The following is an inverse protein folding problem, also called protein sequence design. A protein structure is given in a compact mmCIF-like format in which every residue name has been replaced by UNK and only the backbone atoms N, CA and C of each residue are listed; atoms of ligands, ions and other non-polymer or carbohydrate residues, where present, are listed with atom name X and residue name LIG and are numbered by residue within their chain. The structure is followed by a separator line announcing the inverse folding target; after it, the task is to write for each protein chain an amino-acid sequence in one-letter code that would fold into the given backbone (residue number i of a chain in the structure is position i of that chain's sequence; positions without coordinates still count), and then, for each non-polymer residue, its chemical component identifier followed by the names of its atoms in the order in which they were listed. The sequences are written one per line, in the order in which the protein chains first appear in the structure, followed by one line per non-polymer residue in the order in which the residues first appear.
data_IF_730503778913
#
_entry.id   IF_730503778913
#
_cell.length_a   1.000
_cell.length_b   1.000
_cell.length_c   1.000
_cell.angle_alpha   90.00
_cell.angle_beta   90.00
_cell.angle_gamma   90.00
#
_symmetry.space_group_name_H-M   'P 1'
#
loop_
_entity.id
_entity.type
_entity.pdbx_description
1 polymer ?
#
# COMPACT_ATOMS: atom_id res chain seq x y z
N UNK A 1 7.55 3.67 4.81
CA UNK A 1 8.45 2.83 4.81
C UNK A 1 9.18 3.49 3.38
N UNK A 2 10.75 3.07 2.82
CA UNK A 2 11.35 3.51 1.84
C UNK A 2 11.21 2.71 0.70
N UNK A 3 11.03 2.99 -0.44
CA UNK A 3 11.04 2.32 -1.61
C UNK A 3 12.12 0.70 -1.48
N UNK A 4 12.96 1.22 -1.33
CA UNK A 4 14.41 0.41 -1.13
C UNK A 4 14.15 -0.55 -0.40
N UNK A 5 13.59 -0.83 0.90
CA UNK A 5 13.60 -1.82 1.44
C UNK A 5 12.58 -2.58 1.08
N UNK A 6 11.41 -2.32 0.63
CA UNK A 6 10.32 -2.96 -0.46
C UNK A 6 11.40 -3.84 -1.35
N UNK A 7 11.74 -2.96 -2.36
CA UNK A 7 12.70 -3.49 -3.58
C UNK A 7 13.48 -4.91 -2.81
N UNK A 8 14.20 -4.22 -1.67
CA UNK A 8 15.08 -5.55 -1.13
C UNK A 8 14.10 -6.67 -0.23
N UNK A 9 13.44 -6.63 -0.10
CA UNK A 9 12.18 -7.76 0.21
C UNK A 9 11.74 -8.53 -1.43
N UNK A 10 11.64 -7.73 -2.13
CA UNK A 10 11.27 -8.29 -3.30
C UNK A 10 11.78 -8.86 -4.23
N UNK A 11 13.63 -8.73 -4.32
CA UNK A 11 15.06 -9.04 -4.61
C UNK A 11 14.94 -10.46 -3.75
N UNK A 12 14.79 -10.41 -2.93
CA UNK A 12 15.22 -11.33 -1.65
C UNK A 12 14.52 -12.71 -1.88
N UNK A 13 13.06 -12.34 -2.21
CA UNK A 13 12.03 -13.77 -2.51
C UNK A 13 12.55 -13.96 -3.93
N UNK A 14 12.76 -13.17 -4.66
CA UNK A 14 13.21 -13.45 -6.47
C UNK A 14 13.98 -12.62 -7.25
N UNK A 15 15.09 -12.76 -8.12
CA UNK A 15 16.01 -11.90 -8.92
C UNK A 15 15.29 -11.51 -9.42
N UNK A 16 14.78 -10.30 -9.85
CA UNK A 16 14.14 -10.04 -11.14
C UNK A 16 14.68 -8.91 -11.53
N UNK A 17 14.16 -8.23 -12.71
CA UNK A 17 14.33 -7.42 -13.80
C UNK A 17 13.40 -5.87 -13.19
N UNK A 18 14.20 -5.11 -13.25
CA UNK A 18 13.30 -3.45 -13.13
C UNK A 18 11.92 -3.67 -13.32
N UNK A 19 11.56 -3.85 -14.43
CA UNK A 19 10.37 -4.01 -15.15
C UNK A 19 8.85 -5.09 -14.47
N UNK A 20 10.07 -6.31 -14.12
CA UNK A 20 8.89 -7.11 -13.14
C UNK A 20 8.60 -6.76 -11.91
N UNK A 21 9.69 -6.06 -10.96
CA UNK A 21 9.55 -5.27 -10.12
C UNK A 21 7.88 -4.23 -10.22
N UNK A 22 7.84 -3.88 -10.94
CA UNK A 22 6.93 -2.54 -11.17
C UNK A 22 6.10 -3.25 -11.67
N UNK A 23 5.97 -3.98 -12.52
CA UNK A 23 4.90 -4.71 -12.62
C UNK A 23 4.09 -5.65 -11.52
N UNK A 24 4.83 -6.24 -10.72
CA UNK A 24 4.67 -6.21 -9.47
C UNK A 24 3.60 -5.61 -8.42
N UNK A 25 4.53 -4.21 -8.13
CA UNK A 25 4.26 -3.29 -7.54
C UNK A 25 2.98 -2.59 -7.62
N UNK A 26 2.64 -2.72 -9.47
CA UNK A 26 1.32 -2.46 -10.05
C UNK A 26 -0.24 -3.20 -9.69
N UNK A 27 0.46 -4.63 -9.23
CA UNK A 27 -0.74 -5.77 -9.78
C UNK A 27 -0.75 -5.83 -7.95
N UNK A 28 0.26 -7.23 -7.66
CA UNK A 28 0.41 -7.77 -6.47
C UNK A 28 0.52 -6.67 -5.10
N UNK A 29 1.07 -5.86 -5.15
CA UNK A 29 2.07 -4.91 -4.27
C UNK A 29 1.10 -3.04 -4.13
N UNK A 30 0.66 -2.90 -5.40
CA UNK A 30 -0.09 -1.86 -4.96
C UNK A 30 -0.82 -1.37 -3.55
N UNK A 31 -1.13 -2.54 -2.91
CA UNK A 31 -2.01 -1.92 -1.57
C UNK A 31 -0.67 -1.89 -0.25
N UNK A 32 0.63 -2.53 -0.70
CA UNK A 32 1.84 -2.03 0.10
C UNK A 32 2.42 -0.53 -0.40
N UNK A 33 2.01 -0.47 -1.80
CA UNK A 33 2.47 1.05 -1.95
C UNK A 33 2.16 1.27 -3.38
N UNK A 34 1.59 2.32 -3.48
CA UNK A 34 0.67 2.55 -4.99
C UNK A 34 1.57 3.62 -5.56
N UNK A 35 1.41 4.07 -7.03
CA UNK A 35 1.48 5.12 -7.83
C UNK A 35 3.42 4.95 -7.87
N UNK A 36 3.14 3.89 -7.88
CA UNK A 36 5.43 3.58 -8.25
C UNK A 36 5.76 3.89 -9.23
N UNK A 37 6.56 4.61 -9.86
CA UNK A 37 6.33 5.06 -11.35
C UNK A 37 8.02 4.09 -11.73
N UNK A 38 8.04 3.92 -12.89
CA UNK A 38 9.50 3.07 -13.27
C UNK A 38 10.69 4.08 -13.41
N UNK A 39 10.71 4.99 -13.06
CA UNK A 39 11.75 6.23 -12.89
C UNK A 39 12.51 5.97 -11.37
N UNK A 40 11.54 5.74 -10.22
CA UNK A 40 11.56 5.67 -9.30
C UNK A 40 12.06 4.66 -8.86
N UNK A 41 11.96 3.05 -9.71
CA UNK A 41 11.77 1.91 -9.15
C UNK A 41 13.99 1.75 -9.45
N UNK A 42 14.13 2.28 -11.10
CA UNK A 42 15.33 2.56 -11.56
C UNK A 42 16.60 3.46 -10.72
N UNK A 43 16.28 4.42 -9.83
CA UNK A 43 16.66 5.29 -9.94
C UNK A 43 16.98 4.48 -8.22
N UNK A 44 16.23 4.25 -7.68
CA UNK A 44 16.15 2.87 -6.30
C UNK A 44 17.23 2.00 -7.16
N UNK A 45 17.10 1.11 -7.76
CA UNK A 45 18.01 0.18 -8.08
C UNK A 45 19.42 0.93 -8.42
N UNK A 46 19.50 1.48 -9.10
CA UNK A 46 21.26 2.27 -9.38
C UNK A 46 21.44 2.58 -7.64
N UNK A 47 20.81 3.62 -6.94
CA UNK A 47 21.50 4.11 -5.46
C UNK A 47 21.77 2.56 -5.00
N UNK A 48 21.37 1.45 -4.44
CA UNK A 48 21.31 0.36 -4.25
C UNK A 48 22.42 -0.29 -4.88
N UNK A 49 22.27 -0.59 -6.03
CA UNK A 49 23.64 -1.04 -6.35
C UNK A 49 25.21 -0.23 -6.27
N UNK A 50 24.70 1.24 -6.11
CA UNK A 50 25.96 1.97 -5.84
C UNK A 50 26.53 1.95 -4.18
N UNK A 51 25.65 1.36 -3.07
CA UNK A 51 25.38 1.41 -2.07
C UNK A 51 26.33 -0.80 -2.04
N UNK A 52 26.30 -1.01 -3.13
CA UNK A 52 26.43 -2.38 -2.92
C UNK A 52 25.37 -3.55 -2.18
N UNK A 53 24.19 -2.96 -1.98
CA UNK A 53 23.18 -3.74 -1.28
C UNK A 53 22.27 -4.84 -2.67
N UNK A 54 22.66 -4.07 -3.74
CA UNK A 54 22.28 -5.03 -4.91
C UNK A 54 23.32 -5.51 -6.18
N UNK A 55 23.14 -6.63 -6.53
CA UNK A 55 24.36 -6.68 -8.17
C UNK A 55 23.29 -6.94 -9.14
N UNK A 56 23.91 -6.70 -10.21
CA UNK A 56 22.65 -7.32 -11.56
C UNK A 56 23.72 -8.34 -11.96
N UNK A 57 23.05 -8.68 -13.35
CA UNK A 57 23.94 -9.66 -14.74
C UNK A 57 22.53 -8.87 -15.67
N UNK A 58 23.24 -8.84 -16.92
CA UNK A 58 22.70 -8.50 -18.29
C UNK A 58 21.97 -9.80 -18.46
N UNK A 59 20.99 -10.07 -19.22
CA UNK A 59 20.26 -10.75 -19.58
C UNK A 59 20.40 -10.97 -21.00
N UNK A 60 21.17 -12.09 -21.28
CA UNK A 60 21.67 -12.31 -23.12
C UNK A 60 20.30 -13.17 -23.38
N UNK A 61 19.14 -13.65 -22.72
CA UNK A 61 17.98 -14.07 -23.76
C UNK A 61 17.68 -13.20 -25.02
N UNK A 62 17.89 -13.72 -26.19
CA UNK A 62 17.75 -13.27 -27.24
C UNK A 62 15.39 -11.93 -26.84
N UNK A 63 15.84 -11.20 -27.05
CA UNK A 63 14.69 -9.81 -26.96
C UNK A 63 14.31 -9.53 -25.87
N UNK A 64 15.96 -9.95 -24.58
CA UNK A 64 15.93 -9.36 -23.31
C UNK A 64 16.22 -7.55 -23.33
N UNK A 65 17.08 -7.03 -24.59
CA UNK A 65 17.69 -6.02 -24.78
C UNK A 65 18.33 -5.48 -23.28
N UNK A 66 19.37 -6.20 -23.40
CA UNK A 66 20.37 -6.00 -22.03
C UNK A 66 19.64 -5.59 -20.94
N UNK A 67 18.24 -6.40 -20.46
CA UNK A 67 17.79 -6.21 -19.46
C UNK A 67 18.63 -6.82 -17.99
N UNK A 68 18.85 -5.81 -17.11
CA UNK A 68 19.57 -6.08 -15.90
C UNK A 68 18.63 -7.05 -14.99
N UNK A 69 18.90 -8.36 -14.27
CA UNK A 69 18.23 -9.38 -13.67
C UNK A 69 19.28 -8.67 -12.49
N UNK A 70 17.94 -7.82 -11.46
CA UNK A 70 18.97 -7.31 -9.81
C UNK A 70 18.89 -8.83 -8.78
N UNK A 71 19.84 -8.74 -7.97
CA UNK A 71 19.71 -9.88 -6.86
C UNK A 71 19.84 -9.02 -5.67
N UNK A 72 20.20 -9.41 -4.33
CA UNK A 72 20.02 -8.77 -3.16
C UNK A 72 21.84 -9.08 -3.26
N UNK A 73 22.71 -8.12 -2.95
CA UNK A 73 23.73 -9.16 -1.85
C UNK A 73 23.61 -9.78 -0.35
N UNK A 74 24.35 -9.54 0.30
CA UNK A 74 24.21 -10.06 1.77
C UNK A 74 24.54 -8.83 2.15
N UNK A 75 25.19 -7.77 2.50
CA UNK A 75 25.21 -6.44 2.75
C UNK A 75 23.72 -6.15 2.35
N UNK A 76 22.65 -6.06 1.54
CA UNK A 76 21.32 -6.14 1.18
C UNK A 76 20.23 -6.46 2.05
N UNK A 77 20.59 -8.25 2.25
CA UNK A 77 20.26 -8.55 2.83
C UNK A 77 20.26 -7.93 4.41
N UNK A 78 21.39 -7.94 4.93
CA UNK A 78 21.22 -7.50 6.03
C UNK A 78 20.72 -6.00 6.27
N UNK A 79 20.77 -5.31 5.61
CA UNK A 79 20.03 -4.35 5.52
C UNK A 79 18.31 -3.93 5.73
N UNK A 80 17.95 -4.81 5.22
CA UNK A 80 16.72 -5.72 5.15
C UNK A 80 16.41 -6.26 5.97
N UNK A 81 16.86 -7.25 6.58
CA UNK A 81 16.91 -7.47 8.08
C UNK A 81 16.98 -6.74 9.62
N UNK A 82 17.37 -5.68 9.34
CA UNK A 82 17.52 -4.32 10.41
C UNK A 82 16.76 -3.75 10.18
N UNK A 83 16.04 -3.44 8.78
CA UNK A 83 14.75 -2.83 9.00
C UNK A 83 13.33 -3.74 9.29
N UNK A 84 13.39 -5.17 8.85
CA UNK A 84 12.48 -5.46 9.27
C UNK A 84 12.32 -6.10 10.84
N UNK A 85 13.28 -6.59 11.87
CA UNK A 85 13.35 -6.30 13.37
C UNK A 85 13.43 -5.35 13.72
N UNK A 86 13.84 -4.00 13.57
CA UNK A 86 14.48 -2.65 14.01
C UNK A 86 12.75 -2.09 14.30
N UNK A 87 12.84 -1.09 15.19
CA UNK A 87 11.84 -0.17 16.20
C UNK A 87 10.66 0.09 14.65
N UNK A 88 9.33 -0.33 15.02
CA UNK A 88 8.51 -0.09 14.52
C UNK A 88 7.47 1.00 15.02
N UNK A 89 7.22 2.01 14.40
CA UNK A 89 6.44 3.52 14.68
C UNK A 89 5.36 3.00 13.92
N UNK A 90 3.79 2.74 14.35
CA UNK A 90 3.00 3.27 13.63
C UNK A 90 2.56 4.28 13.16
N UNK A 91 1.68 3.96 11.86
CA UNK A 91 2.01 5.57 11.52
C UNK A 91 0.32 6.15 11.80
N UNK A 92 -0.21 7.44 12.11
CA UNK A 92 -0.99 7.86 12.46
C UNK A 92 -2.51 7.48 11.56
N UNK A 93 -2.18 7.12 10.45
CA UNK A 93 -3.04 7.60 9.50
C UNK A 93 -3.03 6.36 8.59
N UNK A 94 -4.21 5.49 8.77
CA UNK A 94 -4.56 3.88 7.52
C UNK A 94 -5.83 4.54 6.19
N UNK A 95 -6.20 5.38 6.38
CA UNK A 95 -7.31 5.85 5.37
C UNK A 95 -6.79 6.90 4.58
N UNK A 96 -7.69 7.08 2.89
CA UNK A 96 -6.83 7.72 2.21
C UNK A 96 -6.92 9.51 2.68
N UNK A 97 -6.27 9.61 3.14
CA UNK A 97 -6.10 11.31 3.73
C UNK A 97 -6.90 12.44 2.71
N UNK A 98 -6.78 12.77 1.21
CA UNK A 98 -7.62 13.42 0.20
C UNK A 98 -9.34 13.26 0.53
N UNK A 99 -9.84 12.08 0.71
CA UNK A 99 -10.85 11.83 0.79
C UNK A 99 -11.29 12.15 2.62
N UNK A 100 -11.25 11.91 2.78
CA UNK A 100 -10.77 12.23 4.47
C UNK A 100 -11.33 14.37 4.79
N UNK A 101 -10.08 14.80 4.27
CA UNK A 101 -10.03 16.24 3.88
C UNK A 101 -10.87 16.46 3.67
N UNK A 102 -11.81 16.18 2.35
CA UNK A 102 -12.40 16.45 1.24
C UNK A 102 -13.88 16.60 2.09
N UNK A 103 -14.44 15.69 3.12
CA UNK A 103 -15.45 15.41 3.66
C UNK A 103 -15.24 16.54 4.95
N UNK A 104 -13.68 16.30 5.71
CA UNK A 104 -13.80 17.51 7.33
C UNK A 104 -14.24 19.01 6.42
N UNK A 105 -13.92 18.96 5.26
CA UNK A 105 -14.55 20.74 4.66
C UNK A 105 -16.03 20.34 4.14
N UNK A 106 -16.45 19.46 4.19
CA UNK A 106 -18.22 19.59 3.80
C UNK A 106 -18.58 21.00 4.07
N UNK A 107 -18.47 21.64 5.12
CA UNK A 107 -19.18 22.75 4.93
C UNK A 107 -19.17 23.52 3.93
N UNK A 108 -18.41 23.66 3.19
CA UNK A 108 -18.43 24.57 1.84
C UNK A 108 -18.95 24.28 0.89
N UNK A 109 -19.73 22.84 1.38
CA UNK A 109 -20.09 22.12 -0.15
C UNK A 109 -21.90 22.02 0.30
N UNK A 110 -22.23 21.76 -1.24
CA UNK A 110 -23.86 21.45 -0.91
C UNK A 110 -23.91 19.98 -0.57
N UNK A 111 -25.09 19.40 -0.39
CA UNK A 111 -25.47 18.05 0.22
C UNK A 111 -25.37 17.34 -1.05
N UNK A 112 -25.88 17.63 -1.99
CA UNK A 112 -25.68 16.75 -3.47
C UNK A 112 -24.08 17.00 -3.72
N UNK A 113 -23.16 17.68 -3.87
CA UNK A 113 -21.63 17.70 -3.62
C UNK A 113 -21.23 16.88 -2.77
N UNK A 114 -21.35 16.48 -1.62
CA UNK A 114 -21.34 15.66 -0.78
C UNK A 114 -21.65 14.04 -1.12
N UNK A 115 -22.71 14.20 -1.33
CA UNK A 115 -23.25 12.40 -1.70
C UNK A 115 -22.43 12.32 -3.30
N UNK A 116 -22.02 12.82 -3.85
CA UNK A 116 -21.26 12.58 -5.32
C UNK A 116 -19.83 12.19 -4.83
N UNK A 117 -19.44 12.94 -3.83
CA UNK A 117 -17.96 12.55 -3.73
C UNK A 117 -17.97 11.37 -3.00
N UNK A 118 -19.14 10.80 -2.22
CA UNK A 118 -19.34 9.61 -1.63
C UNK A 118 -19.23 8.65 -2.29
N UNK A 119 -20.32 8.63 -3.43
CA UNK A 119 -20.46 7.69 -4.67
C UNK A 119 -19.12 7.52 -5.51
N UNK A 120 -18.05 8.37 -5.88
CA UNK A 120 -16.81 8.36 -6.50
C UNK A 120 -16.16 7.43 -5.48
N UNK A 121 -16.44 8.09 -4.56
CA UNK A 121 -15.43 6.86 -3.21
C UNK A 121 -15.85 5.19 -3.50
N UNK A 122 -17.58 5.11 -3.05
CA UNK A 122 -17.89 4.15 -3.15
C UNK A 122 -17.93 3.34 -4.30
N UNK A 123 -17.73 3.92 -5.34
CA UNK A 123 -17.99 2.84 -6.98
C UNK A 123 -16.10 2.55 -6.69
N UNK A 124 -15.51 3.57 -6.30
CA UNK A 124 -14.10 3.08 -6.65
C UNK A 124 -13.77 2.13 -6.11
N UNK A 125 -13.98 1.58 -4.74
CA UNK A 125 -13.92 0.34 -3.77
C UNK A 125 -14.68 -0.39 -4.06
N UNK A 126 -15.43 -0.26 -4.97
CA UNK A 126 -16.46 -2.09 -5.32
C UNK A 126 -15.50 -2.42 -6.78
N UNK A 127 -15.51 -1.27 -7.70
CA UNK A 127 -14.53 -1.70 -8.61
C UNK A 127 -13.25 -2.29 -7.88
N UNK A 128 -12.40 -1.70 -7.19
CA UNK A 128 -11.21 -2.53 -6.71
C UNK A 128 -11.15 -3.78 -6.14
N UNK A 129 -12.93 -4.01 -5.03
CA UNK A 129 -12.92 -5.56 -4.96
C UNK A 129 -13.19 -6.07 -6.12
N UNK A 130 -14.19 -5.95 -7.17
CA UNK A 130 -14.29 -6.89 -7.97
C UNK A 130 -13.20 -7.23 -8.94
N UNK A 131 -12.55 -5.98 -9.31
CA UNK A 131 -10.95 -6.17 -9.83
C UNK A 131 -10.20 -7.25 -9.34
N UNK A 132 -9.67 -6.95 -7.67
CA UNK A 132 -8.47 -7.39 -7.61
C UNK A 132 -9.00 -8.86 -5.87
N UNK A 133 -9.90 -9.05 -5.45
CA UNK A 133 -10.33 -10.02 -4.48
C UNK A 133 -9.66 -11.14 -5.27
N UNK A 134 -10.07 -11.59 -6.70
CA UNK A 134 -10.34 -12.93 -6.38
C UNK A 134 -9.03 -13.47 -7.52
N UNK A 135 -7.89 -12.33 -7.85
CA UNK A 135 -7.04 -12.63 -8.04
C UNK A 135 -6.05 -14.19 -8.19
N UNK A 136 -6.02 -14.71 -8.93
CA UNK A 136 -4.23 -15.20 -8.66
C UNK A 136 -3.50 -14.36 -7.83
N UNK A 137 -2.98 -15.14 -6.70
CA UNK A 137 -2.02 -14.43 -6.22
C UNK A 137 -0.50 -15.19 -5.92
N UNK A 138 -0.86 -16.26 -6.95
CA UNK A 138 0.60 -17.16 -6.67
C UNK A 138 1.85 -16.64 -7.13
N UNK A 139 2.81 -16.68 -6.44
CA UNK A 139 4.15 -16.36 -7.01
C UNK A 139 5.20 -17.36 -7.05
N UNK A 140 5.94 -17.35 -7.73
CA UNK A 140 7.11 -18.04 -7.91
C UNK A 140 8.00 -17.48 -6.81
N UNK A 141 8.59 -18.34 -6.02
CA UNK A 141 9.58 -17.74 -5.10
C UNK A 141 10.92 -18.27 -5.04
N UNK A 142 11.95 -17.42 -5.83
CA UNK A 142 13.59 -18.70 -5.09
C UNK A 142 14.12 -17.93 -4.89
N UNK A 143 13.96 -18.06 -3.29
CA UNK A 143 15.45 -17.28 -1.94
C UNK A 143 16.72 -17.28 -2.25
N UNK A 144 17.13 -16.56 -1.67
CA UNK A 144 18.78 -16.14 -1.95
C UNK A 144 19.03 -16.25 -0.44
N UNK A 145 18.17 -16.95 0.37
CA UNK A 145 18.70 -17.02 1.82
C UNK A 145 17.99 -17.84 2.39
N UNK A 146 17.84 -18.56 3.69
CA UNK A 146 17.15 -19.15 4.34
C UNK A 146 15.35 -18.20 4.63
N UNK A 147 14.76 -18.84 3.66
CA UNK A 147 12.90 -18.90 3.57
C UNK A 147 12.18 -19.49 4.19
N UNK A 148 11.43 -19.33 5.17
CA UNK A 148 10.44 -19.97 5.42
C UNK A 148 8.90 -19.81 4.74
N UNK A 149 9.04 -20.72 3.66
CA UNK A 149 8.16 -20.66 2.49
C UNK A 149 6.48 -20.79 3.20
N UNK A 150 6.17 -21.67 4.19
CA UNK A 150 5.11 -21.89 4.72
C UNK A 150 4.61 -20.66 5.70
N UNK A 151 5.38 -20.36 6.64
CA UNK A 151 5.18 -19.13 7.61
C UNK A 151 5.00 -17.80 6.69
N UNK A 152 5.54 -17.52 5.41
CA UNK A 152 4.67 -16.84 4.63
C UNK A 152 3.96 -16.98 3.45
N UNK A 153 3.61 -17.42 3.22
CA UNK A 153 2.35 -17.86 2.36
C UNK A 153 1.30 -18.02 3.68
N UNK A 154 1.18 -18.16 4.96
CA UNK A 154 0.25 -18.51 6.03
C UNK A 154 0.20 -16.78 6.40
N UNK A 155 1.32 -15.97 6.94
CA UNK A 155 1.09 -14.34 7.03
C UNK A 155 0.55 -13.77 5.37
N UNK A 156 0.65 -14.31 4.47
CA UNK A 156 0.25 -13.49 2.92
C UNK A 156 -1.46 -13.83 2.88
N UNK A 157 -1.76 -15.00 3.00
CA UNK A 157 -3.14 -15.10 3.39
C UNK A 157 -3.45 -14.62 4.46
N UNK A 158 -3.64 -14.19 5.95
CA UNK A 158 -3.82 -13.56 6.96
C UNK A 158 -3.99 -12.05 6.43
N UNK A 159 -2.94 -11.35 6.17
CA UNK A 159 -2.73 -9.93 5.57
C UNK A 159 -4.12 -9.64 4.40
N UNK A 160 -4.15 -10.89 3.42
CA UNK A 160 -5.38 -10.32 2.44
C UNK A 160 -6.32 -10.81 3.13
N UNK A 161 -6.86 -11.42 3.80
CA UNK A 161 -7.81 -11.40 4.86
C UNK A 161 -8.26 -10.59 5.80
N UNK A 162 -7.75 -9.84 5.83
CA UNK A 162 -7.57 -8.99 6.77
C UNK A 162 -7.79 -7.69 6.05
N UNK A 163 -7.14 -7.36 5.10
CA UNK A 163 -7.20 -6.09 4.07
C UNK A 163 -8.80 -6.50 3.37
N UNK A 164 -9.04 -7.80 3.16
CA UNK A 164 -10.54 -7.88 2.79
C UNK A 164 -11.63 -7.66 3.37
N UNK A 165 -11.63 -7.66 4.73
CA UNK A 165 -12.49 -7.56 5.73
C UNK A 165 -12.20 -5.86 5.99
N UNK A 166 -11.47 -5.09 5.86
CA UNK A 166 -11.45 -3.55 6.50
C UNK A 166 -11.87 -2.81 4.79
N UNK A 167 -11.70 -3.28 3.57
CA UNK A 167 -12.15 -3.23 2.55
C UNK A 167 -13.86 -3.45 2.50
N UNK A 168 -14.41 -4.50 3.24
CA UNK A 168 -15.65 -4.60 3.06
C UNK A 168 -16.38 -3.85 4.13
N UNK A 169 -15.49 -3.45 5.32
CA UNK A 169 -16.35 -2.47 6.64
C UNK A 169 -16.12 -1.11 5.56
N UNK A 170 -15.47 -0.98 5.37
CA UNK A 170 -15.36 0.51 4.73
C UNK A 170 -16.16 1.09 3.45
N UNK A 171 -16.49 0.00 2.44
CA UNK A 171 -17.74 0.05 1.70
C UNK A 171 -18.94 0.47 2.60
N UNK A 172 -19.34 -0.56 3.33
CA UNK A 172 -20.69 -0.92 4.30
C UNK A 172 -20.68 1.02 4.77
N UNK A 173 -19.92 1.51 5.03
CA UNK A 173 -19.56 2.57 6.27
C UNK A 173 -20.21 3.40 4.95
N UNK A 174 -19.77 3.80 3.98
CA UNK A 174 -19.43 4.42 2.79
C UNK A 174 -21.28 4.77 2.30
N UNK A 175 -21.48 3.36 1.99
CA UNK A 175 -22.61 3.10 1.45
C UNK A 175 -23.68 3.28 2.94
N UNK A 176 -23.68 3.36 3.77
CA UNK A 176 -24.53 4.12 4.95
C UNK A 176 -24.32 5.83 4.83
N UNK A 177 -23.19 6.11 4.76
CA UNK A 177 -23.12 7.59 4.91
C UNK A 177 -23.70 8.05 4.05
N UNK A 178 -23.96 7.50 2.25
CA UNK A 178 -24.96 7.60 1.38
C UNK A 178 -25.96 7.94 1.81
N UNK A 179 -26.73 6.60 2.53
CA UNK A 179 -27.85 7.12 2.24
C UNK A 179 -28.38 8.02 3.65
N UNK A 180 -27.31 8.21 4.42
CA UNK A 180 -27.56 9.13 5.65
C UNK A 180 -27.91 10.51 5.34
N UNK A 181 -27.22 10.96 4.08
CA UNK A 181 -27.19 12.34 2.87
C UNK A 181 -28.44 12.47 2.38
N UNK A 182 -29.08 11.45 1.44
CA UNK A 182 -30.03 11.09 0.91
C UNK A 182 -30.95 11.64 1.90
N UNK A 183 -31.19 10.87 2.82
CA UNK A 183 -32.79 10.99 4.19
C UNK A 183 -32.31 11.76 4.86
N UNK A 184 -31.43 12.76 4.60
CA UNK A 184 -31.56 14.32 5.57
C UNK A 184 -31.16 13.60 7.17
N UNK A 185 -30.09 12.46 7.60
CA UNK A 185 -29.96 11.95 8.70
C UNK A 185 -28.91 12.35 9.54
N UNK A 186 -27.97 13.04 8.87
CA UNK A 186 -27.15 13.64 9.07
C UNK A 186 -27.22 14.66 10.21
N UNK A 187 -27.30 14.53 11.48
CA UNK A 187 -27.42 15.41 12.96
C UNK A 187 -25.80 16.25 13.20
N UNK A 188 -25.98 17.19 13.56
CA UNK A 188 -24.76 17.44 14.06
C UNK A 188 -24.75 16.93 15.49
N UNK A 189 -23.60 16.74 15.86
CA UNK A 189 -23.48 16.15 17.46
C UNK A 189 -23.17 17.31 18.49
N UNK A 190 -24.14 16.53 19.04
CA UNK A 190 -24.57 17.48 20.67
C UNK A 190 -22.84 18.29 20.84
N UNK A 191 -23.30 20.14 20.82
CA UNK A 191 -22.00 21.05 20.80
C UNK A 191 -21.44 19.90 22.86
N UNK A 192 -20.61 19.70 22.79
CA UNK A 192 -19.67 19.11 23.72
C UNK A 192 -19.29 20.79 24.45
N UNK A 193 -19.81 21.46 24.93
CA UNK A 193 -19.50 22.58 25.69
C UNK A 193 -18.27 22.89 26.24
N UNK A 194 -17.32 23.36 25.26
CA UNK A 194 -16.02 23.71 26.30
C UNK A 194 -15.97 23.85 27.24
N UNK A 195 -16.23 23.53 28.29
CA UNK A 195 -15.76 23.96 29.76
C UNK A 195 -14.72 24.74 29.67
N UNK A 196 -15.09 26.42 29.61
CA UNK A 196 -14.21 27.28 29.81
C UNK A 196 -13.27 27.09 31.15
N UNK A 197 -12.33 27.27 30.80
CA UNK A 197 -11.29 27.28 32.17
C UNK A 197 -11.45 27.44 33.24
N UNK A 198 -11.60 27.09 34.26
CA UNK A 198 -11.04 27.88 35.46
C UNK A 198 -9.53 27.60 35.55
N UNK A 199 -9.21 29.00 35.67
CA UNK A 199 -7.80 29.69 35.52
C UNK A 199 -7.22 29.28 36.91
N UNK A 200 -6.36 28.91 36.89
CA UNK A 200 -5.47 28.10 38.34
C UNK A 200 -4.75 29.48 38.03
N UNK A 201 -4.61 29.79 39.64
CA UNK A 201 -3.08 31.08 39.89
C UNK A 201 -2.21 30.21 40.39
#
# INVERSE_FOLDING_TARGET
MKLEHLLLGLLGEKPSTGYEIRKFLNTHGRFVRSNTTMSQVYRSLAAMTDRGWVTFTVDDRPGAQDAKIYRVTPEGMTVLLDWLTGPYTPPSRFQDSEFMARLSFAGYLTREQVVNLVEIELEARRDQVAKYRFRDRTMAIEPTSEFDRDFASAMGERLHQWGTRQIDVYIEELAQLREDLLDDRIVPAPSTAVRSGEEVR
#
